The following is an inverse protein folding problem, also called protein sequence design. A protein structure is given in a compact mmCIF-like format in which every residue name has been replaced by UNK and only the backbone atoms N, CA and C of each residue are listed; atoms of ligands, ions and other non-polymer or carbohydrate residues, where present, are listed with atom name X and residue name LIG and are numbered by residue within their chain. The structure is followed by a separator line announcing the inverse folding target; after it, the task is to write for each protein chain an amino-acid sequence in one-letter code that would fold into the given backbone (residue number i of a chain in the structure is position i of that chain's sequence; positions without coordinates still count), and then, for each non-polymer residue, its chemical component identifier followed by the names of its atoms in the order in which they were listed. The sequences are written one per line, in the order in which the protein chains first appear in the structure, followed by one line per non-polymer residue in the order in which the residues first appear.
data_IF_446249215904
#
_entry.id   IF_446249215904
#
_cell.length_a   1.000
_cell.length_b   1.000
_cell.length_c   1.000
_cell.angle_alpha   90.00
_cell.angle_beta   90.00
_cell.angle_gamma   90.00
#
_symmetry.space_group_name_H-M   'P 1'
#
loop_
_entity.id
_entity.type
_entity.pdbx_description
1 polymer ?
#
# COMPACT_ATOMS: atom_id res chain seq x y z
N UNK A 1 -20.09 -10.86 7.51
CA UNK A 1 -19.76 -9.33 7.42
C UNK A 1 -18.74 -9.19 6.54
N UNK A 2 -18.32 -8.69 5.53
CA UNK A 2 -17.08 -8.67 5.02
C UNK A 2 -15.84 -8.16 5.56
N UNK A 3 -15.17 -8.35 5.71
CA UNK A 3 -13.99 -7.25 6.30
C UNK A 3 -13.61 -5.72 5.25
N UNK A 4 -13.37 -4.97 6.10
CA UNK A 4 -12.71 -3.85 5.16
C UNK A 4 -11.64 -3.98 4.59
N UNK A 5 -10.94 -3.94 3.67
CA UNK A 5 -9.98 -3.62 2.54
C UNK A 5 -9.25 -3.02 2.22
N UNK A 6 -8.23 -2.13 2.97
CA UNK A 6 -7.50 -1.32 2.43
C UNK A 6 -6.29 -0.95 2.16
N UNK A 7 -6.50 0.12 0.89
CA UNK A 7 -5.12 -0.03 -0.15
C UNK A 7 -4.54 1.17 0.76
N UNK A 8 -2.74 0.87 1.15
CA UNK A 8 -2.21 2.12 2.16
C UNK A 8 -1.22 2.34 0.71
N UNK A 9 -0.90 3.77 0.54
CA UNK A 9 0.51 3.85 -0.81
C UNK A 9 0.77 5.34 0.17
N UNK A 10 1.84 5.87 -0.69
CA UNK A 10 2.36 6.95 -0.79
C UNK A 10 2.94 7.62 -2.47
N UNK A 11 2.45 8.25 -2.84
CA UNK A 11 3.04 8.64 -3.99
C UNK A 11 3.57 10.47 -4.46
N UNK A 12 4.24 10.05 -5.50
CA UNK A 12 4.63 11.56 -6.10
C UNK A 12 4.46 11.57 -7.66
N UNK A 13 5.42 12.73 -7.99
CA UNK A 13 4.66 12.87 -9.50
C UNK A 13 5.65 12.39 -10.38
N UNK A 14 4.77 11.84 -11.32
CA UNK A 14 6.08 10.77 -12.16
C UNK A 14 6.45 12.61 -13.48
N UNK A 15 7.72 12.17 -13.82
CA UNK A 15 8.13 13.38 -14.46
C UNK A 15 7.25 13.26 -16.03
N UNK A 16 7.39 12.23 -16.72
CA UNK A 16 7.22 12.11 -17.90
C UNK A 16 5.50 11.83 -18.42
N UNK A 17 4.81 11.82 -17.37
CA UNK A 17 3.60 11.55 -17.48
C UNK A 17 2.50 11.95 -16.58
N UNK A 18 1.48 11.78 -16.15
CA UNK A 18 0.41 11.87 -15.21
C UNK A 18 0.40 10.89 -14.00
N UNK A 19 1.02 9.77 -14.75
CA UNK A 19 0.69 9.04 -13.23
C UNK A 19 1.25 9.42 -12.03
N UNK A 20 0.88 8.45 -11.44
CA UNK A 20 1.12 8.58 -9.53
C UNK A 20 2.11 7.52 -9.39
N UNK A 21 3.33 8.11 -9.32
CA UNK A 21 4.75 7.33 -9.01
C UNK A 21 4.67 6.64 -7.53
N UNK A 22 4.52 5.48 -7.48
CA UNK A 22 4.97 4.84 -6.24
C UNK A 22 6.09 4.08 -5.68
N UNK A 23 7.53 4.18 -7.07
CA UNK A 23 8.43 3.60 -6.33
C UNK A 23 9.18 3.62 -7.71
N UNK A 24 10.97 3.32 -8.06
CA UNK A 24 11.52 3.46 -8.96
C UNK A 24 12.61 2.61 -8.43
N UNK A 25 12.91 1.17 -8.81
CA UNK A 25 14.04 0.41 -8.96
C UNK A 25 14.16 -0.36 -7.31
N UNK A 26 12.66 -1.02 -7.58
CA UNK A 26 12.05 -1.70 -6.05
C UNK A 26 12.10 -0.91 -4.82
N UNK A 27 12.44 0.50 -4.71
CA UNK A 27 12.62 1.42 -4.26
C UNK A 27 11.99 2.33 -3.58
N UNK A 28 11.52 3.42 -2.81
CA UNK A 28 10.61 4.76 -2.18
C UNK A 28 11.59 5.54 -2.70
N UNK A 29 11.32 6.27 -3.23
CA UNK A 29 12.56 7.42 -3.83
C UNK A 29 12.17 8.51 -3.15
N UNK A 30 11.81 8.74 -1.70
CA UNK A 30 11.38 9.86 -1.01
C UNK A 30 11.76 9.24 0.39
N UNK A 31 11.85 10.34 1.66
CA UNK A 31 11.60 10.36 3.30
C UNK A 31 11.01 10.91 3.30
N UNK A 32 9.88 10.84 4.16
CA UNK A 32 8.76 11.25 4.56
C UNK A 32 8.74 10.82 6.07
N UNK A 33 9.13 10.48 7.35
CA UNK A 33 8.80 9.68 8.11
C UNK A 33 7.70 9.64 9.44
N UNK A 34 6.81 11.16 9.07
CA UNK A 34 5.61 11.35 9.03
C UNK A 34 4.54 10.31 8.16
N UNK A 35 4.72 9.85 7.09
CA UNK A 35 4.15 8.83 6.00
C UNK A 35 4.23 7.56 7.15
N UNK A 36 5.35 7.28 7.20
CA UNK A 36 5.76 5.97 8.48
C UNK A 36 5.21 5.93 9.35
N UNK A 37 5.32 6.82 9.90
CA UNK A 37 4.33 6.38 11.25
C UNK A 37 2.66 6.40 11.13
N UNK A 38 1.96 7.09 9.76
CA UNK A 38 0.57 6.95 9.87
C UNK A 38 0.29 5.05 9.01
N UNK A 39 1.40 5.02 7.70
CA UNK A 39 1.36 3.61 7.66
C UNK A 39 1.19 2.28 8.90
N UNK A 40 2.10 2.40 10.07
CA UNK A 40 1.81 1.63 11.20
C UNK A 40 0.38 2.18 11.76
N UNK A 41 0.12 3.24 11.67
CA UNK A 41 -1.16 3.46 12.57
C UNK A 41 -2.36 3.14 11.83
N UNK A 42 -2.17 2.71 10.45
CA UNK A 42 -3.21 2.35 9.79
C UNK A 42 -3.23 0.63 9.15
N UNK A 43 -1.93 0.44 10.04
CA UNK A 43 -1.52 -1.13 9.25
C UNK A 43 -1.75 -2.17 10.79
N UNK A 44 -0.68 -1.45 11.96
CA UNK A 44 -0.85 -2.36 13.28
C UNK A 44 -2.20 -3.11 13.72
N UNK A 45 -1.67 -4.44 14.16
CA UNK A 45 -2.78 -5.34 14.80
C UNK A 45 -3.59 -5.86 13.86
N UNK A 46 -3.51 -5.75 12.22
CA UNK A 46 -4.52 -6.19 11.32
C UNK A 46 -3.27 -7.07 10.35
N UNK A 47 -3.73 -8.16 9.57
CA UNK A 47 -3.21 -8.70 8.41
C UNK A 47 -2.42 -7.53 7.50
N UNK A 48 -1.45 -7.82 6.63
CA UNK A 48 -1.11 -7.12 5.71
C UNK A 48 -0.83 -7.98 4.74
N UNK A 49 -1.28 -7.72 3.12
CA UNK A 49 -1.08 -8.14 2.02
C UNK A 49 0.01 -7.75 1.14
N UNK A 50 1.37 -8.32 0.77
CA UNK A 50 2.07 -7.40 -0.12
C UNK A 50 2.85 -8.49 -1.35
N UNK A 51 2.82 -7.82 -2.27
CA UNK A 51 3.75 -8.85 -3.15
C UNK A 51 5.07 -9.20 -2.83
N UNK A 52 5.76 -9.95 -3.46
CA UNK A 52 7.13 -10.75 -2.80
C UNK A 52 8.05 -9.52 -2.75
N UNK A 53 8.06 -8.45 -3.87
CA UNK A 53 8.87 -7.80 -4.40
C UNK A 53 8.87 -6.72 -3.05
N UNK A 54 7.83 -6.61 -2.60
CA UNK A 54 7.66 -5.42 -1.52
C UNK A 54 8.47 -5.78 -0.38
N UNK A 55 8.35 -7.27 0.28
CA UNK A 55 8.66 -8.28 0.98
C UNK A 55 10.06 -8.21 0.98
N UNK A 56 10.39 -8.17 -0.52
CA UNK A 56 12.13 -7.82 -0.24
C UNK A 56 12.80 -6.89 -0.29
N UNK A 57 12.07 -5.71 -0.32
CA UNK A 57 12.11 -4.25 -0.30
C UNK A 57 12.39 -4.26 0.76
N UNK A 58 11.72 -4.48 1.81
CA UNK A 58 11.92 -4.14 3.62
C UNK A 58 12.88 -4.56 4.11
N UNK A 59 13.55 -4.07 5.14
CA UNK A 59 15.27 -4.28 5.76
C UNK A 59 14.77 -5.60 6.47
N UNK A 60 15.89 -6.38 6.16
CA UNK A 60 15.81 -7.82 7.31
C UNK A 60 15.32 -7.88 8.53
N UNK A 61 15.75 -7.12 9.43
CA UNK A 61 15.05 -6.50 10.75
C UNK A 61 13.69 -6.01 11.03
N UNK A 62 13.38 -5.87 9.40
CA UNK A 62 11.68 -5.67 9.75
C UNK A 62 10.99 -6.40 9.08
N UNK A 63 11.30 -7.82 8.99
CA UNK A 63 10.47 -8.79 8.12
C UNK A 63 10.48 -10.28 9.00
N UNK A 64 9.44 -10.59 9.67
CA UNK A 64 7.97 -9.29 8.77
C UNK A 64 7.89 -8.70 9.59
N UNK A 65 7.06 -7.45 9.13
CA UNK A 65 6.23 -6.29 10.01
C UNK A 65 5.91 -7.16 11.43
N UNK A 66 6.51 -6.16 12.41
CA UNK A 66 6.15 -6.73 13.72
C UNK A 66 4.51 -6.16 14.21
N UNK A 67 3.94 -6.85 14.73
CA UNK A 67 1.93 -6.91 15.41
C UNK A 67 1.05 -6.76 14.21
N UNK A 68 1.68 -7.73 12.86
CA UNK A 68 0.50 -7.76 12.03
C UNK A 68 0.89 -9.12 11.28
N UNK A 69 0.32 -10.05 10.74
CA UNK A 69 0.37 -11.05 10.07
C UNK A 69 0.84 -10.53 8.51
N UNK A 70 1.87 -11.22 8.23
CA UNK A 70 2.64 -10.55 6.65
C UNK A 70 2.15 -11.72 6.25
N UNK A 71 0.89 -11.41 5.01
CA UNK A 71 0.93 -12.48 4.02
C UNK A 71 1.09 -11.97 2.22
N UNK A 72 2.27 -12.90 1.46
CA UNK A 72 2.94 -12.92 0.69
C UNK A 72 2.71 -13.41 -0.30
N UNK A 73 2.23 -12.38 -1.67
CA UNK A 73 1.72 -13.07 -2.45
C UNK A 73 3.06 -13.49 -3.67
N UNK A 74 2.97 -14.58 -4.00
CA UNK A 74 3.70 -14.69 -5.02
C UNK A 74 3.41 -16.29 -6.18
N UNK A 75 3.97 -16.19 -7.25
CA UNK A 75 3.29 -17.39 -8.16
C UNK A 75 4.58 -18.24 -8.40
N UNK A 76 5.32 -18.00 -7.53
CA UNK A 76 6.24 -19.10 -7.24
C UNK A 76 6.08 -20.20 -5.95
N UNK A 77 5.54 -21.49 -6.28
CA UNK A 77 5.59 -22.77 -5.09
C UNK A 77 6.44 -23.16 -4.61
N UNK A 78 7.81 -22.50 -4.88
CA UNK A 78 8.97 -22.99 -4.01
C UNK A 78 8.90 -21.45 -3.29
N UNK A 79 8.57 -20.41 -2.91
CA UNK A 79 9.04 -19.16 -2.46
C UNK A 79 8.56 -19.69 -0.94
N UNK A 80 9.24 -19.49 0.35
CA UNK A 80 8.86 -18.83 1.43
C UNK A 80 10.06 -18.28 2.09
N UNK A 81 9.50 -17.34 3.35
CA UNK A 81 10.19 -17.07 4.45
C UNK A 81 9.74 -16.92 5.80
N UNK A 82 10.47 -16.61 6.69
CA UNK A 82 10.47 -17.12 7.96
C UNK A 82 9.58 -15.93 8.33
N UNK A 83 8.43 -16.12 8.99
CA UNK A 83 7.56 -14.95 9.11
C UNK A 83 6.67 -14.76 8.05
N UNK A 84 6.50 -15.36 6.75
CA UNK A 84 5.45 -14.92 5.85
C UNK A 84 4.88 -16.41 5.91
N UNK A 85 3.29 -16.27 5.33
CA UNK A 85 2.32 -16.46 5.50
C UNK A 85 2.11 -16.58 3.63
N UNK A 86 2.31 -17.33 3.17
CA UNK A 86 2.45 -17.67 1.27
C UNK A 86 0.87 -17.34 0.50
N UNK A 87 0.68 -16.78 -0.07
CA UNK A 87 -0.17 -17.17 -0.75
C UNK A 87 -0.18 -16.92 -2.42
N UNK A 88 -0.92 -17.53 -3.16
CA UNK A 88 -0.58 -17.68 -4.77
C UNK A 88 -1.44 -16.27 -5.56
N UNK A 89 -2.41 -15.78 -4.92
CA UNK A 89 -3.03 -14.72 -5.73
C UNK A 89 -3.43 -13.62 -4.32
N UNK A 90 -4.19 -12.51 -4.99
CA UNK A 90 -4.66 -11.79 -3.56
C UNK A 90 -6.31 -12.02 -3.40
N UNK A 91 -6.71 -12.96 -4.09
CA UNK A 91 -7.84 -13.65 -3.52
C UNK A 91 -7.80 -14.76 -2.30
N UNK A 92 -6.46 -15.64 -2.79
CA UNK A 92 -6.15 -16.54 -1.81
C UNK A 92 -5.69 -15.82 -0.27
N UNK A 93 -5.05 -14.56 -0.60
CA UNK A 93 -4.54 -13.87 0.75
C UNK A 93 -5.33 -13.29 1.29
N UNK A 94 -6.94 -12.84 0.82
CA UNK A 94 -7.90 -11.91 1.24
C UNK A 94 -8.62 -13.43 2.31
N UNK A 95 -8.49 -14.50 1.60
CA UNK A 95 -9.15 -15.89 2.46
C UNK A 95 -8.61 -15.94 3.60
N UNK A 96 -7.08 -15.64 3.66
CA UNK A 96 -6.25 -16.51 4.78
C UNK A 96 -6.01 -14.81 5.92
N UNK A 97 -5.86 -14.03 5.69
CA UNK A 97 -6.49 -12.63 6.38
C UNK A 97 -7.49 -13.16 7.45
N UNK A 98 -7.20 -13.05 8.49
CA UNK A 98 -8.03 -12.51 9.71
C UNK A 98 -8.74 -11.43 10.54
N UNK A 99 -9.72 -11.30 11.13
CA UNK A 99 -10.09 -10.13 11.23
C UNK A 99 -10.96 -9.28 10.48
N UNK A 100 -11.00 -7.59 11.09
CA UNK A 100 -12.36 -7.06 10.78
C UNK A 100 -11.56 -6.22 9.52
N UNK A 101 -10.40 -5.98 9.30
CA UNK A 101 -9.77 -5.17 8.45
C UNK A 101 -8.29 -5.62 7.83
N UNK A 102 -8.01 -5.52 6.82
CA UNK A 102 -6.44 -5.88 6.22
C UNK A 102 -5.81 -5.05 5.34
N UNK A 103 -4.78 -4.49 5.36
CA UNK A 103 -4.40 -3.87 4.70
C UNK A 103 -3.34 -4.07 3.31
N UNK A 104 -3.22 -3.66 2.39
CA UNK A 104 -2.88 -3.93 1.23
C UNK A 104 -1.96 -3.40 1.19
N UNK A 105 -0.46 -3.14 1.25
CA UNK A 105 0.38 -2.14 1.25
C UNK A 105 1.51 -2.77 0.16
N UNK A 106 0.92 -2.82 -0.97
CA UNK A 106 1.85 -2.86 -2.69
C UNK A 106 2.44 -4.29 -2.95
N UNK A 107 3.20 -4.47 -4.10
CA UNK A 107 3.31 -3.29 -5.09
C UNK A 107 2.39 -2.86 -6.03
N UNK A 108 2.61 -2.26 -7.11
CA UNK A 108 1.31 -1.61 -8.06
C UNK A 108 0.58 -2.63 -8.54
N UNK A 109 1.61 -3.56 -8.68
CA UNK A 109 0.60 -4.63 -9.61
C UNK A 109 -0.60 -5.47 -8.60
N UNK A 110 -0.05 -5.63 -7.20
CA UNK A 110 -0.96 -6.38 -6.34
C UNK A 110 -2.04 -4.97 -5.72
N UNK A 111 -1.71 -3.52 -6.06
CA UNK A 111 -3.05 -3.20 -5.71
C UNK A 111 -3.74 -2.60 -6.61
N UNK A 112 -3.56 -2.98 -8.06
CA UNK A 112 -4.45 -3.29 -9.32
C UNK A 112 -5.17 -4.34 -8.80
N UNK A 113 -4.91 -5.31 -8.43
CA UNK A 113 -5.50 -6.85 -8.53
C UNK A 113 -6.40 -6.32 -7.18
N UNK A 114 -6.00 -6.03 -6.18
CA UNK A 114 -6.91 -5.90 -4.56
C UNK A 114 -8.04 -4.67 -5.32
N UNK A 115 -7.94 -3.92 -5.95
CA UNK A 115 -9.32 -2.61 -5.96
C UNK A 115 -10.30 -3.25 -6.37
N UNK A 116 -10.49 -4.07 -6.76
CA UNK A 116 -11.93 -4.61 -7.06
C UNK A 116 -12.63 -4.88 -5.68
N UNK A 117 -11.66 -5.24 -4.87
CA UNK A 117 -12.19 -5.90 -3.36
C UNK A 117 -11.86 -4.69 -2.03
N UNK A 118 -11.58 -3.54 -2.49
CA UNK A 118 -10.63 -2.69 -1.71
C UNK A 118 -12.15 -1.64 -1.47
N UNK A 119 -12.34 -1.29 0.22
CA UNK A 119 -12.94 -0.42 0.67
C UNK A 119 -12.82 0.93 1.01
N UNK A 120 -11.39 0.75 0.94
CA UNK A 120 -10.92 2.19 1.16
C UNK A 120 -9.44 2.23 1.19
N UNK A 121 -9.36 3.72 0.80
CA UNK A 121 -8.16 3.85 0.28
C UNK A 121 -7.62 5.05 0.96
N UNK A 122 -6.13 4.77 1.41
CA UNK A 122 -5.42 5.63 2.17
C UNK A 122 -4.11 6.36 1.69
N UNK A 123 -3.99 6.82 1.04
CA UNK A 123 -3.46 7.69 0.64
C UNK A 123 -2.63 8.91 0.85
N UNK A 124 -0.90 8.77 0.39
CA UNK A 124 -0.68 9.83 1.05
C UNK A 124 0.04 10.44 -0.32
N UNK A 125 0.18 11.82 -0.82
CA UNK A 125 0.26 12.42 -1.55
C UNK A 125 1.62 13.46 -1.37
N UNK A 126 2.83 12.94 -2.03
CA UNK A 126 3.98 13.97 -1.60
C UNK A 126 4.37 14.66 -3.38
N UNK A 127 5.03 16.07 -2.80
CA UNK A 127 4.90 16.94 -3.55
C UNK A 127 6.51 16.69 -3.50
N UNK A 128 6.56 15.62 -4.83
CA UNK A 128 8.26 15.41 -5.38
C UNK A 128 7.99 14.69 -6.70
N UNK A 129 8.61 15.26 -7.36
CA UNK A 129 8.93 14.85 -8.49
C UNK A 129 9.82 13.27 -8.59
N UNK A 130 9.51 12.28 -9.43
CA UNK A 130 10.06 10.80 -9.30
C UNK A 130 10.48 10.98 -10.96
N UNK A 131 11.45 11.05 -11.52
CA UNK A 131 12.38 10.66 -12.09
C UNK A 131 12.42 8.96 -12.77
N UNK A 132 12.25 8.67 -13.50
CA UNK A 132 12.12 7.08 -13.65
C UNK A 132 11.78 6.19 -13.01
N UNK A 133 10.33 6.86 -13.22
CA UNK A 133 9.74 5.77 -11.86
C UNK A 133 8.82 4.79 -12.80
N UNK A 134 9.07 3.28 -12.29
CA UNK A 134 8.52 2.18 -12.65
C UNK A 134 7.43 1.43 -11.80
N UNK A 135 7.06 1.87 -11.12
CA UNK A 135 5.49 1.36 -10.21
C UNK A 135 5.04 2.59 -10.08
N UNK A 136 3.82 2.54 -10.23
CA UNK A 136 2.86 2.57 -10.39
C UNK A 136 1.62 2.91 -9.46
N UNK A 137 0.64 3.86 -8.70
CA UNK A 137 -0.23 3.34 -8.26
C UNK A 137 -1.57 2.99 -9.15
N UNK A 138 -2.54 2.31 -8.65
CA UNK A 138 -4.12 2.07 -9.92
C UNK A 138 -4.51 3.83 -9.78
N UNK A 139 -5.24 3.69 -11.17
CA UNK A 139 -6.13 4.62 -11.20
C UNK A 139 -7.12 4.86 -10.11
N UNK A 140 -7.81 5.82 -9.17
CA UNK A 140 -8.75 6.27 -8.75
C UNK A 140 -9.99 6.99 -9.82
N UNK A 141 -10.76 6.06 -10.22
CA UNK A 141 -12.17 6.06 -10.57
C UNK A 141 -13.41 7.13 -10.04
N UNK A 142 -14.39 7.09 -10.63
CA UNK A 142 -15.25 7.68 -9.97
C UNK A 142 -15.95 6.99 -8.97
N UNK A 143 -16.19 5.76 -9.16
CA UNK A 143 -16.96 5.25 -7.82
C UNK A 143 -15.99 5.58 -6.24
N UNK A 144 -15.27 5.86 -6.43
CA UNK A 144 -14.42 6.61 -4.92
C UNK A 144 -14.68 7.57 -4.61
N UNK A 145 -15.39 7.99 -3.52
CA UNK A 145 -15.40 9.61 -2.45
C UNK A 145 -14.48 9.44 -1.72
N UNK A 146 -13.69 10.78 -1.70
CA UNK A 146 -13.15 11.47 -0.78
C UNK A 146 -13.83 11.30 0.74
N UNK A 147 -13.56 10.84 1.68
CA UNK A 147 -14.02 10.93 2.96
C UNK A 147 -13.33 11.73 3.83
N UNK A 148 -12.08 11.68 3.47
CA UNK A 148 -10.90 12.76 4.15
C UNK A 148 -9.90 13.42 3.84
N UNK A 149 -9.61 14.58 3.50
CA UNK A 149 -8.50 15.46 2.90
C UNK A 149 -7.89 16.31 3.68
N UNK A 150 -6.46 15.78 3.97
CA UNK A 150 -5.65 16.31 4.55
C UNK A 150 -5.78 17.47 4.36
N UNK A 151 -4.86 18.57 4.80
CA UNK A 151 -3.93 19.78 4.26
C UNK A 151 -2.83 19.44 4.44
N UNK A 152 -1.76 20.23 3.43
CA UNK A 152 -1.02 20.00 3.19
C UNK A 152 0.09 20.50 4.53
N UNK A 153 0.88 19.53 4.49
CA UNK A 153 2.00 19.87 5.31
C UNK A 153 3.41 19.88 5.13
N UNK A 154 4.04 20.19 5.74
CA UNK A 154 5.78 19.86 5.70
C UNK A 154 6.61 19.03 6.48
N UNK A 155 7.09 17.72 5.50
CA UNK A 155 7.94 16.71 6.67
C UNK A 155 9.10 17.21 7.28
N UNK A 156 9.73 16.79 7.95
CA UNK A 156 10.68 17.10 8.90
C UNK A 156 12.23 16.85 8.00
N UNK A 157 11.63 16.36 6.59
CA UNK A 157 13.07 16.20 5.58
C UNK A 157 12.49 17.17 4.41
N UNK A 158 11.72 18.43 4.38
CA UNK A 158 11.57 18.98 3.82
C UNK A 158 10.19 18.81 3.07
N UNK A 159 9.79 17.50 2.33
CA UNK A 159 9.16 17.47 1.51
C UNK A 159 7.59 17.78 2.25
N UNK A 160 6.69 18.20 1.13
CA UNK A 160 5.68 18.77 1.26
C UNK A 160 4.56 17.44 0.88
N UNK A 161 3.54 17.29 2.36
CA UNK A 161 3.25 15.93 1.87
C UNK A 161 1.11 16.33 2.72
N UNK A 162 0.37 15.23 1.81
CA UNK A 162 -1.01 15.53 2.59
C UNK A 162 -1.56 13.77 2.43
N UNK A 163 -2.39 13.89 3.57
CA UNK A 163 -3.16 12.51 3.24
C UNK A 163 -4.65 12.17 3.15
N UNK A 164 -5.16 11.83 1.89
CA UNK A 164 -6.34 11.79 1.57
C UNK A 164 -7.18 10.10 1.54
N UNK A 165 -8.57 10.19 2.20
CA UNK A 165 -8.83 8.99 2.50
C UNK A 165 -9.56 8.77 1.70
N UNK A 166 -9.64 8.14 0.84
CA UNK A 166 -10.94 7.35 -0.12
C UNK A 166 -11.92 6.23 0.37
N UNK A 167 -13.26 6.34 0.23
CA UNK A 167 -14.31 5.05 0.25
C UNK A 167 -15.00 5.07 -0.61
N UNK A 168 -15.73 3.70 -0.98
CA UNK A 168 -16.50 3.66 -2.05
C UNK A 168 -17.87 2.83 -1.36
N UNK A 169 -18.62 3.53 -2.11
CA UNK A 169 -20.24 3.11 -1.61
C UNK A 169 -20.79 1.92 -2.76
N UNK A 170 -22.00 1.50 -2.33
CA UNK A 170 -22.50 0.21 -2.73
C UNK A 170 -21.91 -1.20 -2.78
N UNK A 171 -20.75 -1.30 -1.64
CA UNK A 171 -20.57 -2.38 -1.16
C UNK A 171 -21.09 -2.70 -0.07
N UNK A 172 -22.04 -3.66 0.16
CA UNK A 172 -22.90 -4.33 1.08
C UNK A 172 -22.37 -5.32 1.51
#
# INVERSE_FOLDING_TARGET
VRPRVRLVWAQGHEVAGAGAAIGRDNTIPWRVPEDMARFKEKTLGNPVIMGRKTWDSLPPKFRPLPGRTNIVVTRNPNWSADGAVVARSVDEALMLADGDTVGVIGGGEIYRAALSFATDLCVTEIDVDVPGADAFAPEIGPEWTVADKGEWQTSSTGLRYRFIDYTRDGRV
#
